data_IF_345833477912
#
_entry.id   IF_345833477912
#
_cell.length_a   1.000
_cell.length_b   1.000
_cell.length_c   1.000
_cell.angle_alpha   90.00
_cell.angle_beta   90.00
_cell.angle_gamma   90.00
#
_symmetry.space_group_name_H-M   'P 1'
#
loop_
_entity.id
_entity.type
_entity.pdbx_description
1 polymer ?
#
# COMPACT_ATOMS: atom_id res chain seq x y z
N UNK A 1 19.09 12.82 25.64
CA UNK A 1 19.46 12.53 24.36
C UNK A 1 18.05 11.18 23.88
N UNK A 2 17.22 11.93 23.22
CA UNK A 2 15.92 11.49 23.19
C UNK A 2 16.36 9.72 21.65
N UNK A 3 15.33 9.31 22.29
CA UNK A 3 14.87 7.48 21.41
C UNK A 3 14.65 7.77 19.96
N UNK A 4 15.44 8.35 19.30
CA UNK A 4 14.23 9.55 17.41
C UNK A 4 15.07 8.35 16.91
N UNK A 5 16.23 7.86 17.15
CA UNK A 5 17.14 7.80 15.99
C UNK A 5 17.52 5.94 16.03
N UNK A 6 16.40 4.66 16.13
CA UNK A 6 15.88 3.77 16.02
C UNK A 6 15.55 4.24 14.33
N UNK A 7 16.03 3.28 13.38
CA UNK A 7 14.92 2.80 12.35
C UNK A 7 13.80 2.49 12.48
N UNK A 8 13.08 2.76 11.76
CA UNK A 8 11.37 2.67 12.11
C UNK A 8 11.26 0.72 11.91
N UNK A 9 11.34 0.26 12.75
CA UNK A 9 10.54 -1.08 12.49
C UNK A 9 9.49 -1.71 11.83
N UNK A 10 9.37 -2.41 11.54
CA UNK A 10 7.90 -2.90 10.62
C UNK A 10 7.15 -3.34 11.87
N UNK A 11 5.86 -3.53 11.57
CA UNK A 11 4.89 -3.93 12.61
C UNK A 11 5.07 -5.71 12.63
N UNK A 12 5.44 -5.94 13.66
CA UNK A 12 5.35 -7.49 13.68
C UNK A 12 4.49 -8.02 13.42
N UNK A 13 3.97 -9.10 12.66
CA UNK A 13 2.81 -10.15 12.36
C UNK A 13 2.68 -10.74 13.61
N UNK A 14 2.77 -11.07 14.60
CA UNK A 14 2.30 -11.23 15.88
C UNK A 14 1.43 -9.99 16.36
N UNK A 15 1.10 -9.41 15.83
CA UNK A 15 0.04 -8.43 15.72
C UNK A 15 -0.90 -7.84 14.99
N UNK A 16 -0.83 -8.70 13.81
CA UNK A 16 -1.65 -8.45 12.64
C UNK A 16 -2.89 -8.68 12.81
N UNK A 17 -3.46 -9.31 13.94
CA UNK A 17 -4.95 -9.42 14.06
C UNK A 17 -5.31 -8.17 14.41
N UNK A 18 -4.96 -7.30 14.61
CA UNK A 18 -5.09 -5.76 14.79
C UNK A 18 -5.77 -5.04 13.38
N UNK A 19 -4.96 -5.55 12.40
CA UNK A 19 -4.76 -5.13 11.29
C UNK A 19 -6.31 -5.62 10.32
N UNK A 20 -6.89 -6.95 10.91
CA UNK A 20 -7.92 -7.05 10.50
C UNK A 20 -9.29 -6.51 11.30
N UNK A 21 -8.73 -5.74 12.70
CA UNK A 21 -9.75 -5.23 12.85
C UNK A 21 -11.16 -4.56 12.39
N UNK A 22 -12.51 -5.38 12.26
CA UNK A 22 -13.48 -4.47 11.45
C UNK A 22 -13.49 -3.06 11.61
N UNK A 23 -13.10 -2.61 12.92
CA UNK A 23 -13.56 -1.21 13.20
C UNK A 23 -12.80 -0.41 12.01
N UNK A 24 -11.82 -0.42 11.48
CA UNK A 24 -10.81 0.15 10.32
C UNK A 24 -11.71 0.37 9.34
N UNK A 25 -12.79 -0.38 9.29
CA UNK A 25 -13.98 0.42 8.21
C UNK A 25 -14.41 1.58 8.32
N UNK A 26 -14.21 2.11 9.43
CA UNK A 26 -15.21 3.73 9.56
C UNK A 26 -13.64 4.54 9.33
N UNK A 27 -12.55 4.22 9.03
CA UNK A 27 -11.46 5.01 9.30
C UNK A 27 -11.31 5.00 7.66
N UNK A 28 -11.15 3.93 7.06
CA UNK A 28 -10.83 3.78 5.62
C UNK A 28 -11.42 1.96 5.11
N UNK A 29 -12.63 2.12 4.79
CA UNK A 29 -13.48 1.22 4.33
C UNK A 29 -12.65 0.39 3.12
N UNK A 30 -12.50 -0.72 2.52
CA UNK A 30 -12.38 -1.55 1.27
C UNK A 30 -12.79 -0.54 0.09
N UNK A 31 -14.15 -0.80 0.57
CA UNK A 31 -15.19 0.09 -0.97
C UNK A 31 -14.35 1.35 -1.04
N UNK A 32 -14.61 2.17 0.62
CA UNK A 32 -14.30 3.58 -0.27
C UNK A 32 -12.83 3.71 -0.88
N UNK A 33 -11.55 2.63 -0.99
CA UNK A 33 -9.75 2.73 -1.25
C UNK A 33 -10.22 2.58 -2.64
N UNK A 34 -11.18 1.30 -2.51
CA UNK A 34 -11.58 1.03 -4.47
C UNK A 34 -11.83 1.91 -5.22
N UNK A 35 -12.64 2.96 -4.38
CA UNK A 35 -13.56 4.11 -5.60
C UNK A 35 -12.35 4.87 -5.55
N UNK A 36 -10.91 5.61 -4.32
CA UNK A 36 -10.13 5.92 -5.01
C UNK A 36 -9.37 5.95 -5.46
N UNK A 37 -8.91 4.45 -5.86
CA UNK A 37 -7.87 3.82 -6.90
C UNK A 37 -8.50 4.02 -7.72
N UNK A 38 -9.63 4.32 -8.56
CA UNK A 38 -10.10 4.17 -9.60
C UNK A 38 -9.65 3.04 -11.08
N UNK A 39 -9.75 1.78 -10.48
CA UNK A 39 -9.17 0.47 -10.90
C UNK A 39 -10.22 0.39 -12.47
N UNK A 40 -9.97 0.01 -13.43
CA UNK A 40 -9.89 -0.57 -14.19
C UNK A 40 -10.22 -2.11 -13.99
N UNK A 41 -11.16 -2.92 -14.79
CA UNK A 41 -11.35 -4.38 -14.24
C UNK A 41 -10.29 -5.43 -14.92
N UNK A 42 -9.37 -5.36 -16.02
CA UNK A 42 -8.11 -5.44 -16.65
C UNK A 42 -6.39 -4.78 -15.57
N UNK A 43 -6.46 -3.93 -15.08
CA UNK A 43 -5.69 -3.54 -14.37
C UNK A 43 -4.32 -4.40 -13.17
N UNK A 44 -3.02 -3.94 -13.40
CA UNK A 44 -2.15 -4.49 -13.19
C UNK A 44 -1.86 -3.98 -11.84
N UNK A 45 -1.98 -4.10 -10.37
CA UNK A 45 -2.30 -3.48 -9.04
C UNK A 45 -1.07 -3.97 -8.37
N UNK A 46 -0.40 -3.01 -7.48
CA UNK A 46 0.41 -3.73 -6.30
C UNK A 46 0.03 -2.90 -5.07
N UNK A 47 -0.10 -3.34 -3.65
CA UNK A 47 -0.15 -3.72 -2.87
C UNK A 47 0.76 -3.81 -2.35
N UNK A 48 1.71 -2.29 -1.99
CA UNK A 48 3.29 -2.64 -0.50
C UNK A 48 2.39 -2.56 0.27
N UNK A 49 2.89 -3.40 1.10
CA UNK A 49 3.07 -3.76 2.32
C UNK A 49 1.48 -4.43 2.71
N UNK A 50 1.31 -5.26 2.19
CA UNK A 50 -0.47 -5.46 1.72
C UNK A 50 -0.55 -6.86 3.65
N UNK A 51 0.09 -6.68 4.59
CA UNK A 51 -0.19 -7.07 5.49
C UNK A 51 -1.08 -8.13 5.61
N UNK A 52 -2.00 -8.54 6.24
CA UNK A 52 -3.10 -9.84 6.40
C UNK A 52 -3.55 -9.39 5.20
N UNK A 53 -3.82 -9.14 4.20
CA UNK A 53 -4.71 -8.79 3.09
C UNK A 53 -6.25 -8.25 3.37
N UNK A 54 -6.04 -7.22 4.39
CA UNK A 54 -7.27 -6.70 4.83
C UNK A 54 -8.12 -5.98 4.03
N UNK A 55 -7.13 -5.35 2.94
CA UNK A 55 -7.72 -4.48 1.94
C UNK A 55 -7.94 -5.23 0.56
N UNK A 56 -7.05 -6.32 0.16
CA UNK A 56 -6.69 -6.85 -1.01
C UNK A 56 -7.69 -7.44 -1.30
N UNK A 57 -8.82 -8.43 -1.01
CA UNK A 57 -9.73 -8.66 -1.01
C UNK A 57 -10.95 -8.22 -1.80
N UNK A 58 -11.16 -6.98 -1.82
CA UNK A 58 -11.66 -6.05 -2.43
C UNK A 58 -11.46 -5.54 -3.54
N UNK A 59 -9.88 -5.28 -3.34
CA UNK A 59 -9.01 -4.82 -4.84
C UNK A 59 -9.19 -5.98 -5.59
N UNK A 60 -9.00 -7.28 -5.73
CA UNK A 60 -8.56 -8.37 -6.22
C UNK A 60 -10.32 -8.08 -6.99
N UNK A 61 -11.49 -8.61 -6.04
CA UNK A 61 -12.67 -8.57 -6.63
C UNK A 61 -13.12 -7.55 -7.84
N UNK A 62 -12.40 -6.26 -7.24
CA UNK A 62 -12.73 -5.17 -8.57
C UNK A 62 -11.69 -5.37 -9.96
N UNK A 63 -10.71 -6.11 -9.92
CA UNK A 63 -10.34 -6.24 -10.95
C UNK A 63 -10.24 -7.90 -11.69
N UNK A 64 -11.26 -8.61 -12.05
CA UNK A 64 -11.30 -9.56 -11.85
C UNK A 64 -10.69 -10.29 -13.38
N UNK A 65 -10.09 -9.25 -14.21
CA UNK A 65 -9.66 -9.65 -15.89
C UNK A 65 -8.02 -9.25 -15.37
N UNK A 66 -7.65 -8.77 -14.02
CA UNK A 66 -6.49 -8.28 -13.98
C UNK A 66 -5.64 -8.99 -12.98
N UNK A 67 -4.51 -8.65 -12.41
CA UNK A 67 -3.63 -9.24 -11.12
C UNK A 67 -3.33 -7.93 -10.28
N UNK A 68 -3.83 -8.69 -9.14
CA UNK A 68 -3.24 -7.84 -7.67
C UNK A 68 -1.63 -8.48 -7.26
N UNK A 69 -0.49 -8.17 -7.29
CA UNK A 69 0.40 -8.43 -6.67
C UNK A 69 0.38 -7.93 -4.83
N UNK A 70 0.73 -8.65 -4.36
CA UNK A 70 0.94 -8.33 -2.70
C UNK A 70 2.45 -8.36 -2.73
N UNK A 71 2.94 -7.63 -1.67
CA UNK A 71 4.81 -7.67 -1.19
C UNK A 71 4.28 -7.11 0.14
N UNK A 72 4.93 -7.96 0.34
CA UNK A 72 5.89 -7.28 2.20
C UNK A 72 6.81 -8.16 2.48
N UNK A 73 7.28 -7.80 3.17
CA UNK A 73 8.62 -8.08 4.34
C UNK A 73 8.85 -9.11 4.74
N UNK A 74 7.17 -9.46 5.30
CA UNK A 74 7.48 -10.64 6.53
C UNK A 74 6.55 -11.64 5.67
N UNK A 75 7.02 -12.83 5.57
CA UNK A 75 6.49 -14.08 5.04
C UNK A 75 5.29 -14.39 5.42
N UNK A 76 5.14 -14.41 6.95
CA UNK A 76 4.03 -14.33 7.38
C UNK A 76 2.86 -13.90 7.26
N UNK A 77 2.89 -12.37 6.85
CA UNK A 77 1.97 -11.47 6.64
C UNK A 77 1.36 -12.09 4.81
N UNK A 78 2.20 -12.42 4.20
CA UNK A 78 1.62 -12.83 2.78
C UNK A 78 1.42 -14.68 3.44
N UNK A 79 1.47 -14.90 4.43
CA UNK A 79 0.75 -16.19 4.81
C UNK A 79 -0.73 -16.07 4.77
N UNK A 80 -0.59 -15.47 5.76
CA UNK A 80 -2.00 -15.00 6.24
C UNK A 80 -3.07 -14.00 5.49
N UNK A 81 -2.51 -13.38 4.66
CA UNK A 81 -2.83 -13.07 3.28
C UNK A 81 -3.57 -13.80 2.54
N UNK A 82 -2.94 -14.84 1.76
CA UNK A 82 -2.82 -16.02 1.34
C UNK A 82 -4.18 -16.74 1.23
N UNK A 83 -4.40 -17.16 3.13
CA UNK A 83 -4.88 -17.74 3.98
C UNK A 83 -6.54 -17.41 3.94
N UNK A 84 -6.23 -15.73 3.27
CA UNK A 84 -7.83 -14.61 3.78
C UNK A 84 -8.26 -14.84 2.27
N UNK A 85 -7.14 -15.19 0.96
CA UNK A 85 -7.44 -15.11 -0.43
C UNK A 85 -8.39 -16.23 -0.63
N UNK A 86 -7.51 -17.09 -0.26
CA UNK A 86 -8.17 -18.64 -0.32
C UNK A 86 -9.61 -18.77 0.32
N UNK A 87 -10.11 -17.68 1.39
CA UNK A 87 -11.38 -18.29 2.23
C UNK A 87 -12.57 -17.64 1.05
N UNK A 88 -11.94 -16.59 0.60
CA UNK A 88 -12.92 -15.78 -0.47
C UNK A 88 -13.12 -16.48 -1.73
N UNK A 89 -11.81 -17.14 -2.09
CA UNK A 89 -12.25 -17.88 -3.84
C UNK A 89 -11.58 -17.18 -4.45
N UNK A 90 -10.40 -16.67 -4.02
CA UNK A 90 -9.77 -15.19 -5.00
C UNK A 90 -8.23 -16.03 -5.38
N UNK A 91 -8.38 -15.51 -6.49
CA UNK A 91 -7.23 -16.67 -7.38
C UNK A 91 -6.22 -15.72 -8.40
N UNK A 92 -6.56 -14.43 -8.31
CA UNK A 92 -5.96 -13.52 -9.21
C UNK A 92 -4.91 -12.63 -8.49
N UNK A 93 -3.96 -13.37 -7.55
CA UNK A 93 -3.46 -12.73 -6.74
C UNK A 93 -1.93 -13.47 -7.01
N UNK A 94 -0.84 -12.80 -6.78
CA UNK A 94 0.75 -12.58 -7.21
C UNK A 94 1.01 -12.37 -5.45
N UNK A 95 2.05 -13.35 -4.62
CA UNK A 95 2.83 -12.92 -3.61
C UNK A 95 4.07 -13.13 -3.69
N UNK A 96 4.76 -11.85 -3.50
CA UNK A 96 6.05 -11.74 -3.63
C UNK A 96 6.37 -11.23 -2.13
N UNK A 97 7.62 -11.51 -1.38
CA UNK A 97 8.55 -11.52 -0.36
C UNK A 97 9.69 -10.41 -0.57
N UNK A 98 9.33 -9.22 -0.79
CA UNK A 98 10.45 -8.02 -1.23
C UNK A 98 10.77 -7.30 0.16
N UNK A 99 11.69 -6.42 -0.14
CA UNK A 99 11.96 -4.80 0.75
C UNK A 99 11.41 -4.25 -0.52
N UNK A 100 11.10 -2.91 -0.01
CA UNK A 100 9.77 -2.32 -0.31
C UNK A 100 11.15 -0.90 -1.12
N UNK A 101 12.36 -1.00 -0.78
CA UNK A 101 13.36 -0.16 -1.58
C UNK A 101 14.19 -1.17 -2.84
N UNK A 102 14.05 -2.21 -3.02
CA UNK A 102 14.48 -3.44 -4.01
C UNK A 102 13.04 -4.19 -4.57
N UNK A 103 12.83 -3.70 -5.23
CA UNK A 103 11.28 -4.51 -5.74
C UNK A 103 12.08 -5.18 -6.87
N UNK A 104 11.63 -6.85 -7.29
CA UNK A 104 12.04 -7.65 -8.41
C UNK A 104 11.01 -7.47 -9.09
N UNK A 105 10.59 -6.24 -10.06
CA UNK A 105 9.31 -5.70 -10.85
C UNK A 105 10.46 -5.47 -11.80
N UNK A 106 10.18 -5.75 -12.98
CA UNK A 106 10.43 -4.73 -14.25
C UNK A 106 10.24 -3.33 -14.35
N UNK A 107 10.72 -2.70 -15.08
CA UNK A 107 9.75 -1.23 -14.93
C UNK A 107 8.43 -1.32 -15.59
N UNK A 108 7.67 0.02 -15.62
CA UNK A 108 6.27 -0.06 -15.94
C UNK A 108 5.62 -0.96 -15.84
N UNK A 109 5.81 -2.14 -15.01
CA UNK A 109 4.33 -3.19 -14.74
C UNK A 109 2.97 -2.90 -14.18
N UNK A 110 3.18 -2.29 -13.82
CA UNK A 110 2.08 -1.64 -12.79
C UNK A 110 1.21 -0.23 -13.03
N UNK A 111 -0.21 -0.78 -13.63
CA UNK A 111 -1.06 0.30 -13.86
C UNK A 111 -1.16 1.59 -12.47
N UNK A 112 -1.61 0.70 -11.60
CA UNK A 112 -1.78 1.22 -10.04
C UNK A 112 -1.10 0.67 -8.94
N UNK A 113 -0.65 1.55 -7.88
CA UNK A 113 0.08 1.09 -6.69
C UNK A 113 -0.42 1.76 -5.62
N UNK A 114 -0.84 0.94 -4.96
CA UNK A 114 -1.44 1.49 -3.23
C UNK A 114 -0.23 0.82 -2.15
N UNK A 115 -0.19 1.57 -1.30
CA UNK A 115 0.39 1.41 0.52
C UNK A 115 -0.55 2.35 1.27
N UNK A 116 -0.35 1.64 2.50
CA UNK A 116 -1.71 1.86 3.34
C UNK A 116 -1.14 1.72 4.76
N UNK A 117 -1.03 3.11 5.65
CA UNK A 117 0.09 2.64 6.93
C UNK A 117 1.05 2.08 7.03
N UNK A 118 2.14 2.23 5.71
CA UNK A 118 3.16 1.59 5.53
C UNK A 118 4.41 2.56 5.07
N UNK A 119 4.09 3.75 4.39
CA UNK A 119 5.75 4.26 4.13
C UNK A 119 6.73 5.13 5.47
N UNK A 120 5.81 5.01 6.15
CA UNK A 120 5.89 5.63 7.75
C UNK A 120 7.54 4.29 8.17
N UNK A 121 7.20 2.86 8.00
CA UNK A 121 7.89 1.82 8.54
C UNK A 121 8.63 1.51 7.11
N UNK A 122 8.95 1.99 6.52
CA UNK A 122 10.37 2.06 5.70
C UNK A 122 11.66 2.99 5.76
N UNK A 123 12.70 1.97 6.44
CA UNK A 123 13.61 2.89 6.46
C UNK A 123 14.40 3.76 5.26
N UNK A 124 14.49 3.00 4.01
CA UNK A 124 14.80 3.55 3.39
C UNK A 124 13.77 4.40 1.89
N UNK A 125 13.25 5.42 2.80
CA UNK A 125 12.29 6.10 1.87
C UNK A 125 12.31 6.31 0.45
N UNK A 126 13.74 7.55 0.52
CA UNK A 126 13.72 7.20 -0.90
C UNK A 126 14.20 6.43 -2.12
N UNK A 127 15.05 5.06 -1.67
CA UNK A 127 14.80 4.38 -3.19
C UNK A 127 13.90 3.63 -2.77
N UNK A 128 12.84 3.29 -1.76
CA UNK A 128 11.28 2.88 -2.28
C UNK A 128 10.51 3.75 -3.50
N UNK A 129 10.76 5.28 -3.12
CA UNK A 129 9.89 6.58 -4.08
C UNK A 129 10.58 6.08 -5.04
N UNK A 130 11.81 5.76 -5.41
CA UNK A 130 12.55 5.07 -6.43
C UNK A 130 11.79 4.54 -7.40
N UNK A 131 11.87 3.04 -6.72
CA UNK A 131 11.17 2.09 -7.02
C UNK A 131 9.95 1.71 -7.30
N UNK A 132 8.97 2.79 -6.61
CA UNK A 132 7.81 3.01 -7.24
C UNK A 132 7.58 3.63 -8.45
N UNK A 133 8.30 4.67 -8.33
CA UNK A 133 8.45 5.42 -9.68
C UNK A 133 8.78 4.62 -10.41
N UNK A 134 9.68 3.98 -10.23
CA UNK A 134 10.59 2.79 -11.59
C UNK A 134 9.20 1.89 -12.21
N UNK A 135 8.71 1.09 -11.45
CA UNK A 135 7.99 0.08 -11.39
C UNK A 135 6.36 0.47 -11.79
N UNK A 136 5.95 1.85 -11.90
CA UNK A 136 4.80 2.50 -12.19
C UNK A 136 4.66 3.07 -13.84
N UNK A 137 3.98 2.47 -13.66
CA UNK A 137 4.24 2.85 -15.50
C UNK A 137 3.82 4.18 -15.94
N UNK A 138 4.25 4.54 -17.18
CA UNK A 138 3.85 6.43 -17.44
C UNK A 138 2.32 6.71 -17.39
N UNK A 139 1.82 8.00 -16.82
CA UNK A 139 0.05 7.89 -16.13
C UNK A 139 -0.45 6.81 -15.24
N UNK A 140 0.58 6.31 -14.87
CA UNK A 140 -0.30 5.24 -13.34
C UNK A 140 -0.25 5.76 -12.23
N UNK A 141 -1.56 5.01 -11.28
CA UNK A 141 -1.78 5.97 -10.24
C UNK A 141 -0.81 5.42 -9.34
N UNK A 142 -0.23 6.51 -8.06
CA UNK A 142 0.33 5.67 -7.24
C UNK A 142 -0.79 6.50 -6.07
N UNK A 143 -1.23 5.60 -4.84
CA UNK A 143 -1.85 5.98 -3.72
C UNK A 143 -1.55 5.68 -2.59
N UNK A 144 -1.41 6.36 -2.16
CA UNK A 144 -1.03 6.57 -0.10
C UNK A 144 -1.83 6.82 0.71
N UNK A 145 -1.86 5.98 1.60
CA UNK A 145 -3.14 6.29 2.65
C UNK A 145 -2.37 6.21 3.99
N UNK A 146 -2.41 7.15 4.52
CA UNK A 146 -1.97 7.45 6.58
C UNK A 146 -3.05 7.77 7.38
N UNK A 147 -2.77 7.25 8.58
CA UNK A 147 -3.96 6.66 9.49
C UNK A 147 -3.25 7.15 11.00
N UNK A 148 -3.97 8.13 11.55
CA UNK A 148 -3.70 8.95 12.72
C UNK A 148 -3.45 7.87 14.06
N UNK A 149 -3.84 6.83 14.28
CA UNK A 149 -4.17 5.87 14.75
C UNK A 149 -2.67 5.03 14.83
N UNK A 150 -1.76 5.13 13.54
CA UNK A 150 -0.63 4.55 13.69
C UNK A 150 0.89 5.70 14.24
N UNK A 151 1.18 4.36 15.07
CA UNK A 151 2.50 5.45 15.69
C UNK A 151 3.64 6.01 15.23
N UNK A 152 3.53 6.00 14.08
CA UNK A 152 4.78 6.08 12.65
C UNK A 152 3.98 7.14 12.02
N UNK A 153 2.35 7.36 12.42
CA UNK A 153 1.66 8.41 10.92
C UNK A 153 2.49 9.51 10.58
N UNK A 154 2.39 9.51 9.04
CA UNK A 154 3.14 11.01 8.46
C UNK A 154 2.23 11.89 8.08
N UNK A 155 2.31 13.26 8.83
CA UNK A 155 1.11 14.23 7.66
C UNK A 155 1.29 14.16 6.02
N UNK A 156 0.22 14.39 5.93
CA UNK A 156 -0.22 14.55 4.02
C UNK A 156 0.76 15.63 3.76
N UNK A 157 1.16 16.89 4.51
CA UNK A 157 1.86 18.12 3.66
C UNK A 157 3.52 17.08 3.53
N UNK A 158 3.73 16.18 4.50
CA UNK A 158 5.48 15.33 4.47
C UNK A 158 5.27 14.82 3.30
N UNK A 159 4.36 13.73 3.31
CA UNK A 159 4.14 13.03 2.03
C UNK A 159 3.83 13.53 0.88
N UNK A 160 3.50 14.62 0.64
CA UNK A 160 3.23 15.30 -0.66
C UNK A 160 4.73 16.04 -1.06
N UNK A 161 5.37 16.52 -0.42
CA UNK A 161 6.85 16.69 -0.42
C UNK A 161 7.35 16.14 -0.53
N UNK A 162 7.45 14.88 0.24
CA UNK A 162 8.45 13.32 -0.26
C UNK A 162 8.26 12.86 -1.40
N UNK A 163 6.61 12.64 -2.02
CA UNK A 163 6.53 11.99 -3.00
C UNK A 163 6.77 13.07 -4.44
N UNK A 164 6.26 14.19 -3.88
CA UNK A 164 6.45 15.18 -5.01
C UNK A 164 7.42 15.22 -5.87
N UNK A 165 8.34 14.80 -5.43
CA UNK A 165 9.97 15.31 -6.32
C UNK A 165 9.87 14.07 -7.30
N UNK A 166 8.98 13.55 -7.05
CA UNK A 166 9.01 11.85 -8.31
C UNK A 166 7.73 11.98 -9.28
N UNK A 167 6.40 12.42 -8.39
CA UNK A 167 5.08 11.66 -9.00
C UNK A 167 4.54 13.73 -8.87
N UNK A 168 3.53 13.48 -9.72
CA UNK A 168 2.28 14.83 -9.87
C UNK A 168 1.33 14.88 -8.80
N UNK A 169 0.61 15.74 -7.91
CA UNK A 169 -0.15 15.30 -7.28
C UNK A 169 -1.16 15.26 -7.93
N UNK A 170 -2.80 14.30 -7.70
CA UNK A 170 -3.73 14.37 -8.26
C UNK A 170 -4.43 15.02 -8.04
N UNK A 171 -4.93 13.98 -6.63
CA UNK A 171 -5.67 14.34 -5.44
C UNK A 171 -5.76 13.73 -4.09
N UNK A 172 -6.33 14.57 -3.49
CA UNK A 172 -6.54 14.23 -1.95
C UNK A 172 -7.69 14.01 -1.37
N UNK A 173 -7.97 12.89 -0.49
CA UNK A 173 -9.19 12.28 0.32
C UNK A 173 -9.68 12.98 1.69
N UNK A 174 -10.30 12.42 2.39
CA UNK A 174 -10.21 12.55 3.93
C UNK A 174 -9.89 14.08 4.47
N UNK A 175 -9.36 13.81 5.77
CA UNK A 175 -8.76 15.08 6.78
C UNK A 175 -7.67 14.98 6.88
N UNK A 176 -6.94 16.15 7.45
CA UNK A 176 -4.96 15.71 8.26
C UNK A 176 -4.49 15.03 9.05
N UNK A 177 -5.98 14.04 10.05
CA UNK A 177 -5.95 12.19 10.53
C UNK A 177 -6.00 11.40 9.97
N UNK A 178 -6.97 11.18 8.74
CA UNK A 178 -7.04 10.23 7.89
C UNK A 178 -7.12 10.55 6.17
N UNK A 179 -6.19 10.61 5.51
CA UNK A 179 -5.95 10.92 4.69
C UNK A 179 -5.91 9.84 3.21
N UNK A 180 -5.86 10.12 2.10
CA UNK A 180 -5.34 8.93 1.05
C UNK A 180 -4.83 10.42 0.13
N UNK A 181 -3.77 10.44 0.10
CA UNK A 181 -3.07 10.80 -1.49
C UNK A 181 -2.81 10.69 -2.23
N UNK A 182 -3.37 10.84 -4.01
CA UNK A 182 -3.29 10.42 -4.98
C UNK A 182 -2.06 11.12 -6.26
N UNK A 183 -1.16 10.27 -6.57
CA UNK A 183 -0.13 10.84 -7.39
C UNK A 183 -0.06 10.02 -8.76
N UNK A 184 0.32 10.75 -9.82
CA UNK A 184 0.46 10.53 -11.01
C UNK A 184 2.26 10.34 -11.48
N UNK A 185 2.31 8.92 -12.19
CA UNK A 185 3.88 8.95 -12.92
C UNK A 185 4.09 10.09 -13.84
#
# INVERSE_FOLDING_TARGET
MSDRDSAPIPMSYKRAGHLLNPLRKFILSPSKLVKRLSLNQSANVLELGCGPGYYSAKVAQKIPGGKLTLVDIQQEMLDMAKKRMDSFGISNIHYVLADAAELPFENDSFDVIFLIAMLSEVPDKENCIRELHRVLRAGGLLSISEQSYDPHFIQDLNVKNLIGVLFHFEREFGNSRNYTVNFKK
#
